data_IF_060734788454
#
_entry.id   IF_060734788454
#
_cell.length_a   1.000
_cell.length_b   1.000
_cell.length_c   1.000
_cell.angle_alpha   90.00
_cell.angle_beta   90.00
_cell.angle_gamma   90.00
#
_symmetry.space_group_name_H-M   'P 1'
#
loop_
_entity.id
_entity.type
_entity.pdbx_description
1 polymer ?
#
# COMPACT_ATOMS: atom_id res chain seq x y z
N UNK A 1 7.66 -11.55 2.10
CA UNK A 1 7.27 -13.11 1.21
C UNK A 1 8.31 -12.28 -0.10
N UNK A 2 8.50 -11.45 -0.87
CA UNK A 2 9.87 -11.22 -1.66
C UNK A 2 10.80 -11.41 -1.29
N UNK A 3 11.45 -11.15 -0.25
CA UNK A 3 12.84 -11.48 0.32
C UNK A 3 12.84 -12.97 0.92
N UNK A 4 11.95 -13.64 1.15
CA UNK A 4 11.71 -15.05 1.85
C UNK A 4 11.95 -16.12 0.68
N UNK A 5 11.30 -15.49 -0.20
CA UNK A 5 10.46 -16.30 -2.06
C UNK A 5 12.53 -16.28 -2.14
N UNK A 6 13.25 -14.97 -2.10
CA UNK A 6 15.15 -14.77 -2.21
C UNK A 6 15.87 -16.07 -1.55
N UNK A 7 15.42 -16.73 -0.79
CA UNK A 7 16.27 -16.77 0.65
C UNK A 7 16.74 -16.05 1.66
N UNK A 8 16.57 -14.63 1.16
CA UNK A 8 17.14 -13.44 2.52
C UNK A 8 16.60 -13.16 3.75
N UNK A 9 16.36 -14.30 3.80
CA UNK A 9 15.55 -13.95 5.26
C UNK A 9 16.58 -13.72 5.94
N UNK A 10 17.88 -14.46 6.41
CA UNK A 10 19.07 -13.79 7.31
C UNK A 10 19.47 -12.62 7.21
N UNK A 11 19.36 -11.51 6.14
CA UNK A 11 19.85 -10.28 6.32
C UNK A 11 18.89 -9.52 6.30
N UNK A 12 17.39 -9.80 6.55
CA UNK A 12 16.27 -8.70 7.22
C UNK A 12 16.64 -9.54 8.56
N UNK A 13 16.97 -9.90 9.40
CA UNK A 13 16.29 -10.32 10.85
C UNK A 13 16.99 -9.23 11.53
N UNK A 14 17.91 -8.78 11.23
CA UNK A 14 18.04 -7.42 11.91
C UNK A 14 17.36 -6.08 11.82
N UNK A 15 16.54 -6.19 10.69
CA UNK A 15 15.26 -5.09 10.63
C UNK A 15 14.35 -5.51 11.21
N UNK A 16 13.95 -7.04 11.60
CA UNK A 16 12.69 -6.94 12.17
C UNK A 16 13.39 -6.94 13.93
N UNK A 17 14.30 -7.19 14.29
CA UNK A 17 14.38 -6.46 15.75
C UNK A 17 13.81 -5.38 15.74
N UNK A 18 14.87 -4.44 14.87
CA UNK A 18 14.69 -3.27 15.66
C UNK A 18 13.03 -2.93 15.07
N UNK A 19 12.54 -3.32 14.46
CA UNK A 19 10.90 -2.63 14.30
C UNK A 19 10.33 -3.08 15.79
N UNK A 20 10.57 -4.86 16.07
CA UNK A 20 10.04 -4.92 17.29
C UNK A 20 10.68 -4.22 18.57
N UNK A 21 11.65 -3.69 18.57
CA UNK A 21 12.22 -2.60 19.85
C UNK A 21 11.41 -1.41 19.69
N UNK A 22 11.85 -0.90 18.31
CA UNK A 22 10.58 0.73 17.65
C UNK A 22 9.46 0.48 18.35
N UNK A 23 8.32 -0.58 18.05
CA UNK A 23 6.78 -0.45 18.09
C UNK A 23 7.15 -0.78 19.85
N UNK A 24 7.44 -1.62 20.70
CA UNK A 24 8.18 -1.32 22.10
C UNK A 24 7.87 -0.27 22.88
N UNK A 25 8.79 0.34 22.03
CA UNK A 25 9.61 1.62 22.64
C UNK A 25 8.48 2.94 22.83
N UNK A 26 7.98 2.87 21.41
CA UNK A 26 7.13 4.03 20.91
C UNK A 26 6.04 4.01 21.71
N UNK A 27 4.98 2.58 21.81
CA UNK A 27 4.26 2.35 22.52
C UNK A 27 4.03 2.68 24.10
N UNK A 28 5.04 2.29 24.90
CA UNK A 28 5.20 2.45 26.09
C UNK A 28 5.38 4.04 26.54
N UNK A 29 5.48 4.59 25.59
CA UNK A 29 6.33 5.74 26.00
C UNK A 29 4.81 6.91 25.61
N UNK A 30 3.84 6.21 24.55
CA UNK A 30 3.12 7.29 24.15
C UNK A 30 1.78 6.54 25.13
N UNK A 31 1.06 5.70 25.51
CA UNK A 31 0.25 4.61 26.24
C UNK A 31 0.42 5.58 27.48
N UNK A 32 1.23 5.97 27.93
CA UNK A 32 0.95 6.67 29.24
C UNK A 32 0.43 8.11 29.42
N UNK A 33 0.52 8.29 28.12
CA UNK A 33 -0.16 10.56 27.45
C UNK A 33 -1.48 10.01 26.97
N UNK A 34 -1.14 9.39 26.09
CA UNK A 34 -1.99 9.42 24.65
C UNK A 34 -3.27 7.45 24.97
N UNK A 35 -2.86 6.45 25.75
CA UNK A 35 -3.63 5.27 25.93
C UNK A 35 -3.41 4.83 24.94
N UNK A 36 -4.29 3.87 24.25
CA UNK A 36 -4.24 3.19 23.33
C UNK A 36 -4.43 3.44 22.04
N UNK A 37 -4.60 5.13 21.90
CA UNK A 37 -4.09 5.49 21.36
C UNK A 37 -2.71 5.72 21.05
N UNK A 38 -1.79 5.56 21.70
CA UNK A 38 -0.20 5.50 21.49
C UNK A 38 0.30 4.29 20.96
N UNK A 39 -0.71 3.21 21.64
CA UNK A 39 -0.42 1.57 21.20
C UNK A 39 -0.79 1.78 19.48
N UNK A 40 -1.34 2.24 18.88
CA UNK A 40 -1.39 2.59 17.47
C UNK A 40 -0.33 3.22 16.45
N UNK A 41 -0.18 4.69 17.11
CA UNK A 41 1.21 4.83 16.66
C UNK A 41 2.15 4.42 16.40
N UNK A 42 2.50 3.94 17.77
CA UNK A 42 3.87 3.04 18.01
C UNK A 42 3.45 2.14 16.91
N UNK A 43 2.89 1.22 16.62
CA UNK A 43 2.42 0.45 15.45
C UNK A 43 2.55 0.74 14.60
N UNK A 44 1.92 1.87 14.41
CA UNK A 44 2.09 2.79 12.80
C UNK A 44 3.36 3.30 12.28
N UNK A 45 4.43 3.32 12.98
CA UNK A 45 5.74 4.00 13.26
C UNK A 45 6.40 2.70 13.00
N UNK A 46 6.36 1.67 13.83
CA UNK A 46 7.11 0.38 13.32
C UNK A 46 6.97 -0.06 12.12
N UNK A 47 5.38 -0.32 11.84
CA UNK A 47 5.24 -0.38 10.65
C UNK A 47 5.84 0.30 9.11
N UNK A 48 6.18 1.43 9.41
CA UNK A 48 6.82 2.55 7.89
C UNK A 48 8.00 2.00 7.81
N UNK A 49 8.70 2.25 9.50
CA UNK A 49 10.54 1.68 9.09
C UNK A 49 10.54 0.09 8.33
N UNK A 50 9.95 -0.63 8.96
CA UNK A 50 9.87 -2.08 8.04
C UNK A 50 9.14 -2.13 6.66
N UNK A 51 8.55 -1.34 6.58
CA UNK A 51 7.97 -0.96 4.67
C UNK A 51 9.22 -0.48 4.21
N UNK A 52 9.79 0.41 4.40
CA UNK A 52 10.93 1.01 4.29
C UNK A 52 12.12 0.10 3.75
N UNK A 53 12.38 -0.20 4.73
CA UNK A 53 13.62 -1.20 4.90
C UNK A 53 13.31 -2.72 3.87
N UNK A 54 11.76 -3.11 3.66
CA UNK A 54 11.94 -3.83 2.84
C UNK A 54 11.93 -3.54 1.27
N UNK A 55 11.43 -2.12 1.51
CA UNK A 55 11.49 -1.49 -0.02
C UNK A 55 12.88 -1.59 -0.89
N UNK A 56 13.75 -0.39 0.50
CA UNK A 56 15.03 -0.45 -0.02
C UNK A 56 15.84 -1.99 -0.87
N UNK A 57 15.94 -2.84 0.32
CA UNK A 57 16.27 -4.25 0.49
C UNK A 57 15.69 -4.75 -0.70
N UNK A 58 14.45 -4.95 -1.26
CA UNK A 58 13.87 -5.52 -2.18
C UNK A 58 14.57 -4.58 -3.90
N UNK A 59 14.25 -3.47 -3.79
CA UNK A 59 14.76 -2.26 -4.95
C UNK A 59 16.01 -2.81 -5.16
N UNK A 60 16.96 -3.02 -4.09
CA UNK A 60 18.33 -2.77 -4.18
C UNK A 60 19.15 -4.31 -4.54
N UNK A 61 18.79 -5.59 -3.72
CA UNK A 61 19.48 -6.65 -3.90
C UNK A 61 18.34 -7.63 -4.07
N UNK A 62 17.13 -7.30 -4.68
CA UNK A 62 16.34 -8.41 -5.23
C UNK A 62 16.07 -7.73 -6.83
N UNK A 63 15.52 -6.89 -7.02
CA UNK A 63 14.86 -6.49 -8.50
C UNK A 63 16.19 -5.62 -8.83
N UNK A 64 16.97 -4.96 -8.34
CA UNK A 64 17.89 -4.64 -9.05
C UNK A 64 17.34 -2.99 -9.89
N UNK A 65 16.23 -2.54 -9.17
CA UNK A 65 15.79 -1.07 -9.70
C UNK A 65 15.67 -0.14 -8.71
N UNK A 66 16.04 0.93 -9.26
CA UNK A 66 15.87 2.44 -8.62
C UNK A 66 14.81 2.01 -7.68
N UNK A 67 15.12 2.63 -5.95
CA UNK A 67 14.34 2.86 -5.25
C UNK A 67 13.27 3.84 -5.40
N UNK A 68 13.45 4.88 -6.36
CA UNK A 68 12.57 5.86 -7.37
C UNK A 68 11.41 5.41 -7.56
N UNK A 69 11.03 4.18 -8.10
CA UNK A 69 10.19 3.96 -8.64
C UNK A 69 9.36 3.19 -7.54
N UNK A 70 9.53 2.56 -6.51
CA UNK A 70 8.80 2.14 -5.55
C UNK A 70 8.19 3.58 -5.05
N UNK A 71 8.84 4.49 -4.93
CA UNK A 71 8.57 5.70 -4.36
C UNK A 71 7.21 6.66 -5.26
N UNK A 72 7.65 6.25 -6.65
CA UNK A 72 6.77 6.77 -7.46
C UNK A 72 5.35 6.44 -7.50
N UNK A 73 5.71 5.01 -7.04
CA UNK A 73 4.47 4.32 -7.19
C UNK A 73 3.41 4.67 -5.52
N UNK A 74 4.41 4.75 -4.41
CA UNK A 74 3.54 5.58 -3.31
C UNK A 74 3.10 6.47 -3.51
N UNK A 75 3.82 7.28 -4.25
CA UNK A 75 3.10 8.77 -4.58
C UNK A 75 1.87 8.84 -5.23
N UNK A 76 1.88 8.23 -6.36
CA UNK A 76 0.87 8.05 -7.54
C UNK A 76 -0.27 7.56 -6.23
N UNK A 77 -0.47 6.21 -5.43
CA UNK A 77 -1.36 5.72 -4.93
C UNK A 77 -1.98 6.55 -3.81
N UNK A 78 -0.93 7.60 -3.11
CA UNK A 78 -1.45 8.71 -2.30
C UNK A 78 -1.84 9.81 -2.91
N UNK A 79 -1.75 10.13 -4.08
CA UNK A 79 -2.74 11.32 -5.29
C UNK A 79 -3.81 10.28 -5.77
N UNK A 80 -4.34 9.51 -5.70
CA UNK A 80 -5.13 8.70 -6.51
C UNK A 80 -6.07 8.33 -4.93
N UNK A 81 -5.40 8.12 -4.02
CA UNK A 81 -6.53 8.06 -2.53
C UNK A 81 -7.14 9.88 -2.23
N UNK A 82 -6.22 11.02 -2.24
CA UNK A 82 -6.71 11.96 -2.65
C UNK A 82 -7.38 12.57 -2.68
N UNK A 83 -7.18 12.07 -4.75
CA UNK A 83 -8.40 12.17 -5.62
C UNK A 83 -10.10 11.44 -5.46
N UNK A 84 -9.89 10.13 -4.82
CA UNK A 84 -11.18 9.53 -4.38
C UNK A 84 -11.87 10.68 -2.69
N UNK A 85 -10.68 10.81 -2.24
CA UNK A 85 -11.26 11.37 -1.33
C UNK A 85 -12.10 12.72 -1.70
N UNK A 86 -11.45 13.32 -2.20
CA UNK A 86 -12.23 14.45 -2.98
C UNK A 86 -13.39 14.32 -3.89
N UNK A 87 -13.64 13.38 -4.39
CA UNK A 87 -14.74 12.91 -5.73
C UNK A 87 -15.87 12.70 -4.07
N UNK A 88 -15.56 11.44 -3.21
CA UNK A 88 -16.87 11.57 -2.27
C UNK A 88 -17.01 12.70 -1.27
N UNK A 89 -16.17 13.75 -1.58
CA UNK A 89 -16.69 15.00 -0.62
C UNK A 89 -17.72 15.74 -1.79
N UNK A 90 -17.43 15.68 -2.29
CA UNK A 90 -18.25 16.28 -3.49
C UNK A 90 -19.24 15.88 -3.84
N UNK A 91 -19.65 14.38 -3.30
CA UNK A 91 -21.11 14.20 -3.60
C UNK A 91 -22.02 14.74 -2.27
N UNK A 92 -23.07 14.38 -2.30
CA UNK A 92 -24.31 14.96 -1.41
C UNK A 92 -23.90 13.47 -0.52
N UNK A 93 -23.75 14.20 0.94
CA UNK A 93 -23.99 13.96 2.18
C UNK A 93 -24.99 12.77 2.09
N UNK A 94 -24.41 11.69 2.33
CA UNK A 94 -25.38 10.18 2.41
C UNK A 94 -25.25 10.22 3.91
N UNK A 95 -27.21 9.73 4.17
CA UNK A 95 -27.36 9.10 5.81
C UNK A 95 -27.34 8.06 5.82
N UNK A 96 -26.43 7.33 6.31
CA UNK A 96 -26.25 5.97 6.65
C UNK A 96 -26.77 5.54 7.99
N UNK A 97 -28.20 5.20 7.81
CA UNK A 97 -28.73 4.78 8.95
C UNK A 97 -29.25 3.34 9.04
N UNK A 98 -28.92 1.98 8.15
CA UNK A 98 -29.37 1.23 8.52
C UNK A 98 -27.96 0.51 7.73
N UNK A 99 -27.13 -0.98 7.90
CA UNK A 99 -26.30 -1.32 7.54
C UNK A 99 -26.73 -1.55 6.05
N UNK A 100 -27.52 -1.85 5.70
CA UNK A 100 -27.90 -1.60 4.00
C UNK A 100 -27.68 -0.85 3.27
N UNK A 101 -27.79 0.17 3.38
CA UNK A 101 -27.64 1.89 3.23
C UNK A 101 -26.14 1.74 3.55
N UNK A 102 -25.22 1.00 4.44
CA UNK A 102 -23.75 1.38 4.63
C UNK A 102 -23.30 0.54 3.29
N UNK A 103 -24.12 -0.47 3.08
CA UNK A 103 -23.21 -1.61 2.67
C UNK A 103 -23.03 -1.13 0.74
N UNK A 104 -24.48 0.13 0.52
CA UNK A 104 -25.09 -0.01 -0.66
C UNK A 104 -23.71 1.40 -0.78
N UNK A 105 -23.41 2.23 0.08
CA UNK A 105 -22.54 3.10 0.25
C UNK A 105 -21.24 2.58 -0.03
N UNK A 106 -20.97 1.85 0.48
CA UNK A 106 -19.31 0.74 0.24
C UNK A 106 -19.49 0.64 -1.22
N UNK A 107 -20.38 0.14 -1.38
CA UNK A 107 -20.19 -0.41 -3.27
C UNK A 107 -19.62 0.69 -4.24
N UNK A 108 -20.76 2.10 -3.83
CA UNK A 108 -20.65 2.96 -4.78
C UNK A 108 -19.59 3.74 -4.40
N UNK A 109 -18.37 3.37 -3.22
CA UNK A 109 -17.35 3.89 -2.79
C UNK A 109 -16.03 3.19 -3.58
N UNK A 110 -16.21 1.97 -3.29
CA UNK A 110 -15.37 1.09 -4.11
C UNK A 110 -15.74 0.91 -5.99
N UNK A 111 -16.96 1.52 -6.48
CA UNK A 111 -17.07 1.40 -7.96
C UNK A 111 -16.09 2.95 -8.16
N UNK A 112 -16.05 3.65 -7.72
CA UNK A 112 -15.40 4.81 -7.75
C UNK A 112 -13.67 4.94 -7.99
N UNK A 113 -13.44 4.24 -6.45
CA UNK A 113 -12.14 3.72 -6.43
C UNK A 113 -11.37 3.07 -7.42
N UNK A 114 -12.31 1.94 -8.09
CA UNK A 114 -11.90 1.21 -9.18
C UNK A 114 -12.03 2.20 -10.56
N UNK A 115 -12.77 2.44 -10.78
CA UNK A 115 -13.11 3.85 -11.43
C UNK A 115 -11.02 4.61 -11.76
N UNK A 116 -10.92 5.25 -10.40
CA UNK A 116 -9.77 6.43 -10.27
C UNK A 116 -8.47 5.46 -10.49
N UNK A 117 -8.46 4.37 -9.79
CA UNK A 117 -7.28 3.29 -10.09
C UNK A 117 -6.97 2.61 -11.45
N UNK A 118 -7.78 2.30 -11.88
CA UNK A 118 -8.01 2.14 -13.38
C UNK A 118 -8.04 2.88 -14.42
N UNK A 119 -8.25 4.16 -14.17
CA UNK A 119 -7.95 5.43 -15.21
C UNK A 119 -6.32 5.91 -15.04
N UNK A 120 -5.99 5.83 -13.62
CA UNK A 120 -4.65 5.73 -13.43
C UNK A 120 -3.53 5.42 -13.97
N UNK A 121 -3.86 3.72 -13.66
CA UNK A 121 -3.13 2.49 -14.22
C UNK A 121 -3.21 2.53 -15.49
N UNK A 122 -3.83 3.00 -16.45
CA UNK A 122 -3.88 2.76 -17.78
C UNK A 122 -2.97 4.43 -18.49
N UNK A 123 -2.77 5.40 -17.45
CA UNK A 123 -1.87 6.77 -17.93
C UNK A 123 -0.91 6.14 -17.04
N UNK A 124 -0.19 5.79 -16.03
CA UNK A 124 0.71 4.92 -15.68
C UNK A 124 1.31 4.18 -15.71
N UNK A 125 1.04 3.14 -15.79
CA UNK A 125 1.25 1.98 -15.80
C UNK A 125 1.73 1.12 -17.42
N UNK A 126 1.50 2.39 -19.02
CA UNK A 126 1.02 1.48 -19.50
C UNK A 126 1.98 0.60 -20.23
N UNK A 127 3.45 0.98 -20.20
CA UNK A 127 4.40 0.07 -20.76
C UNK A 127 4.17 -1.29 -20.11
N UNK A 128 4.10 -1.44 -19.16
CA UNK A 128 3.70 -2.89 -18.06
C UNK A 128 2.22 -3.60 -18.63
N UNK A 129 1.27 -2.57 -19.41
CA UNK A 129 0.24 -2.90 -19.01
C UNK A 129 0.40 -3.83 -20.75
N UNK A 130 1.27 -2.79 -21.77
CA UNK A 130 1.55 -3.19 -22.86
C UNK A 130 2.61 -4.80 -22.74
N UNK A 131 3.27 -4.54 -21.30
CA UNK A 131 4.26 -6.07 -21.26
C UNK A 131 3.17 -7.38 -21.16
N UNK A 132 1.98 -7.30 -20.09
CA UNK A 132 1.41 -7.88 -19.83
C UNK A 132 0.62 -8.44 -20.95
N UNK A 133 -0.02 -7.56 -21.74
CA UNK A 133 -1.03 -7.86 -23.16
C UNK A 133 0.12 -8.87 -23.96
N UNK A 134 1.14 -8.51 -24.05
CA UNK A 134 1.86 -9.18 -25.16
C UNK A 134 2.49 -10.69 -24.38
N UNK A 135 2.76 -10.59 -22.83
CA UNK A 135 2.94 -11.59 -22.20
C UNK A 135 1.70 -13.33 -22.77
N UNK A 136 0.35 -12.66 -22.21
CA UNK A 136 -0.86 -12.81 -22.29
C UNK A 136 -1.21 -13.65 -24.05
N UNK A 137 -1.18 -12.85 -24.99
CA UNK A 137 -1.14 -13.08 -26.24
C UNK A 137 0.08 -14.15 -26.92
N UNK A 138 1.00 -14.10 -26.33
CA UNK A 138 2.05 -15.30 -26.78
C UNK A 138 2.01 -16.73 -25.68
N UNK A 139 1.32 -16.40 -24.38
CA UNK A 139 0.63 -17.59 -23.62
C UNK A 139 -0.54 -18.40 -24.81
N UNK A 140 -1.05 -17.69 -25.29
CA UNK A 140 -2.37 -17.84 -25.65
C UNK A 140 -2.26 -18.75 -27.20
N UNK A 141 -0.91 -17.56 -27.84
CA UNK A 141 -0.33 -18.25 -28.83
C UNK A 141 0.63 -20.09 -29.06
N UNK A 142 0.96 -19.94 -27.95
CA UNK A 142 1.69 -20.95 -27.21
C UNK A 142 0.78 -22.52 -27.20
N UNK A 143 -0.45 -22.31 -27.26
CA UNK A 143 -1.93 -23.37 -27.07
C UNK A 143 -2.11 -23.67 -28.49
#
# INVERSE_FOLDING_TARGET
MLVEAAGHFKQTRNGAIVECVLNIVISVILVIKWGLIGVTIGTFCALVYRTTQYAIYSSTHILRRKIWIAGKNVLINIIEAVIVIFIIKCMPVWNVTSYLSWLIYAVVVGMITMFVIGASSFLFYRSEISLLSQKVKNALKRR
#
